data_IF_958874347793
#
_entry.id   IF_958874347793
#
_cell.length_a   1.000
_cell.length_b   1.000
_cell.length_c   1.000
_cell.angle_alpha   90.00
_cell.angle_beta   90.00
_cell.angle_gamma   90.00
#
_symmetry.space_group_name_H-M   'P 1'
#
loop_
_entity.id
_entity.type
_entity.pdbx_description
1 polymer ?
#
# COMPACT_ATOMS: atom_id res chain seq x y z
N UNK A 1 5.70 -11.98 -12.15
CA UNK A 1 4.83 -12.05 -11.66
C UNK A 1 4.36 -11.11 -10.41
N UNK A 2 5.24 -11.69 -9.34
CA UNK A 2 4.97 -11.02 -7.97
C UNK A 2 5.81 -9.91 -8.08
N UNK A 3 7.05 -9.15 -8.54
CA UNK A 3 7.43 -8.22 -8.97
C UNK A 3 6.50 -6.86 -9.69
N UNK A 4 5.25 -7.41 -10.11
CA UNK A 4 4.57 -6.39 -10.52
C UNK A 4 3.70 -6.21 -8.90
N UNK A 5 3.01 -7.05 -8.54
CA UNK A 5 1.79 -6.77 -7.36
C UNK A 5 2.82 -6.06 -6.72
N UNK A 6 3.92 -6.40 -6.08
CA UNK A 6 4.75 -5.91 -5.00
C UNK A 6 4.80 -4.15 -6.03
N UNK A 7 5.12 -3.81 -6.76
CA UNK A 7 5.14 -2.12 -7.51
C UNK A 7 3.59 -1.88 -6.90
N UNK A 8 2.97 -2.39 -7.62
CA UNK A 8 1.40 -1.85 -7.82
C UNK A 8 1.27 -1.32 -5.94
N UNK A 9 1.20 -2.21 -5.14
CA UNK A 9 1.29 -1.92 -3.38
C UNK A 9 2.41 -1.21 -2.95
N UNK A 10 3.51 -0.69 -3.63
CA UNK A 10 4.50 -0.13 -2.78
C UNK A 10 3.62 1.36 -3.70
N UNK A 11 3.15 1.56 -4.73
CA UNK A 11 2.60 2.50 -5.22
C UNK A 11 1.41 2.90 -4.83
N UNK A 12 0.95 2.08 -4.12
CA UNK A 12 -0.79 1.84 -3.41
C UNK A 12 -1.44 3.75 -3.10
N UNK A 13 -0.64 4.35 -2.50
CA UNK A 13 -1.09 5.96 -2.40
C UNK A 13 -1.15 6.67 -3.03
N UNK A 14 0.12 6.72 -3.93
CA UNK A 14 -0.53 7.56 -5.50
C UNK A 14 -1.47 7.17 -6.21
N UNK A 15 -1.90 5.76 -6.56
CA UNK A 15 -2.91 5.20 -7.02
C UNK A 15 -4.27 5.88 -6.26
N UNK A 16 -4.56 5.60 -4.95
CA UNK A 16 -5.33 6.38 -4.12
C UNK A 16 -5.72 7.89 -4.25
N UNK A 17 -4.53 8.76 -4.24
CA UNK A 17 -4.62 10.17 -4.09
C UNK A 17 -5.23 10.02 -5.54
N UNK A 18 -4.72 9.40 -7.33
CA UNK A 18 -5.20 9.71 -8.26
C UNK A 18 -6.80 9.70 -8.42
N UNK A 19 -7.51 8.31 -8.21
CA UNK A 19 -8.74 8.07 -8.00
C UNK A 19 -9.16 9.03 -7.39
N UNK A 20 -8.70 9.38 -6.16
CA UNK A 20 -9.63 9.94 -5.08
C UNK A 20 -10.45 11.58 -6.06
N UNK A 21 -8.59 12.40 -6.85
CA UNK A 21 -9.23 13.50 -7.51
C UNK A 21 -9.81 13.25 -8.22
N UNK A 22 -9.92 11.94 -9.55
CA UNK A 22 -10.94 11.87 -10.48
C UNK A 22 -12.47 11.28 -9.99
N UNK A 23 -12.37 11.07 -8.64
CA UNK A 23 -13.80 10.64 -7.51
C UNK A 23 -14.47 12.42 -7.72
N UNK A 24 -13.44 13.29 -6.97
CA UNK A 24 -14.24 14.53 -6.96
C UNK A 24 -14.05 15.44 -8.34
N UNK A 25 -13.73 15.01 -9.61
CA UNK A 25 -13.83 15.52 -10.83
C UNK A 25 -15.52 15.07 -11.02
N UNK A 26 -15.61 13.80 -10.75
CA UNK A 26 -17.02 13.18 -10.84
C UNK A 26 -18.12 13.63 -10.13
N UNK A 27 -17.67 13.44 -8.81
CA UNK A 27 -18.20 14.21 -7.90
C UNK A 27 -18.91 15.56 -8.64
N UNK A 28 -18.27 16.93 -8.60
CA UNK A 28 -18.57 17.82 -9.27
C UNK A 28 -19.45 18.45 -10.94
N UNK A 29 -19.53 17.17 -11.53
CA UNK A 29 -20.27 16.78 -12.69
C UNK A 29 -21.26 16.76 -12.48
N UNK A 30 -21.77 15.52 -11.24
CA UNK A 30 -22.56 14.84 -10.93
C UNK A 30 -23.73 15.99 -10.07
N UNK A 31 -22.98 17.05 -9.22
CA UNK A 31 -23.84 18.14 -9.23
C UNK A 31 -23.58 19.39 -10.01
N UNK A 32 -23.02 19.19 -11.00
CA UNK A 32 -23.44 20.14 -12.52
C UNK A 32 -24.75 19.52 -12.86
N UNK A 33 -24.72 18.20 -13.19
CA UNK A 33 -25.80 17.60 -14.21
C UNK A 33 -27.18 17.70 -13.30
N UNK A 34 -26.98 17.27 -11.61
CA UNK A 34 -28.42 17.62 -10.45
C UNK A 34 -28.94 18.91 -10.98
N UNK A 35 -28.19 20.38 -10.92
CA UNK A 35 -28.76 21.74 -11.11
C UNK A 35 -29.08 21.94 -12.31
N UNK A 36 -28.49 21.11 -13.84
CA UNK A 36 -29.26 21.18 -14.77
C UNK A 36 -30.91 20.66 -15.06
N UNK A 37 -30.87 19.48 -14.35
CA UNK A 37 -32.06 18.61 -14.49
C UNK A 37 -33.01 19.24 -13.62
N UNK A 38 -32.80 20.33 -12.22
CA UNK A 38 -33.68 20.77 -12.00
C UNK A 38 -34.23 22.38 -12.22
N UNK A 39 -33.23 22.53 -13.44
CA UNK A 39 -33.73 23.92 -14.21
C UNK A 39 -34.71 23.59 -15.58
N UNK A 40 -34.27 22.16 -15.68
CA UNK A 40 -35.17 22.01 -17.29
C UNK A 40 -36.44 21.85 -17.27
N UNK A 41 -36.86 22.47 -17.96
CA UNK A 41 -38.77 22.37 -18.37
C UNK A 41 -39.37 22.12 -18.77
N UNK A 42 -38.13 21.29 -19.99
CA UNK A 42 -38.90 20.54 -20.98
C UNK A 42 -38.29 18.55 -20.41
N UNK A 43 -38.99 18.30 -20.87
CA UNK A 43 -39.42 16.65 -20.66
C UNK A 43 -37.79 15.69 -21.37
N UNK A 44 -38.14 16.22 -22.50
CA UNK A 44 -36.62 15.82 -23.47
C UNK A 44 -35.59 16.35 -23.04
N UNK A 45 -35.39 17.33 -22.24
CA UNK A 45 -34.13 17.55 -21.96
C UNK A 45 -33.71 16.56 -20.16
N UNK A 46 -34.71 16.54 -19.49
CA UNK A 46 -34.92 16.03 -18.48
C UNK A 46 -33.93 14.16 -18.90
N UNK A 47 -34.97 13.89 -20.07
CA UNK A 47 -34.22 12.46 -20.51
C UNK A 47 -32.34 12.36 -20.69
N UNK A 48 -32.04 13.25 -21.15
CA UNK A 48 -30.55 13.58 -21.81
C UNK A 48 -30.00 13.96 -20.66
N UNK A 49 -30.38 14.71 -19.41
CA UNK A 49 -29.73 14.56 -18.33
C UNK A 49 -29.81 12.81 -17.60
N UNK A 50 -30.99 12.29 -17.56
CA UNK A 50 -30.74 11.18 -16.92
C UNK A 50 -29.52 10.50 -17.84
N UNK A 51 -29.55 10.07 -19.25
CA UNK A 51 -28.27 9.55 -19.40
C UNK A 51 -27.28 10.28 -19.25
N UNK A 52 -26.50 11.50 -19.27
CA UNK A 52 -25.73 11.55 -18.67
C UNK A 52 -25.54 11.33 -17.08
N UNK A 53 -26.55 11.16 -16.36
CA UNK A 53 -25.78 10.77 -15.04
C UNK A 53 -25.55 9.52 -14.96
N UNK A 54 -26.50 8.37 -15.60
CA UNK A 54 -26.15 6.94 -15.63
C UNK A 54 -24.40 6.86 -15.92
N UNK A 55 -24.37 7.28 -17.16
CA UNK A 55 -22.89 7.43 -17.82
C UNK A 55 -22.12 7.91 -16.39
N UNK A 56 -22.21 8.98 -15.92
CA UNK A 56 -21.49 9.11 -14.57
C UNK A 56 -21.61 8.44 -13.57
N UNK A 57 -22.55 7.64 -13.15
CA UNK A 57 -23.06 6.44 -12.32
C UNK A 57 -21.94 5.35 -12.54
N UNK A 58 -21.56 5.30 -14.12
CA UNK A 58 -20.92 3.89 -14.42
C UNK A 58 -19.65 3.89 -13.98
N UNK A 59 -18.76 5.08 -14.60
CA UNK A 59 -18.03 5.59 -14.45
C UNK A 59 -17.39 5.79 -12.93
N UNK A 60 -18.10 6.17 -11.89
CA UNK A 60 -17.74 5.88 -10.43
C UNK A 60 -17.66 4.94 -10.03
N UNK A 61 -18.90 3.71 -10.64
CA UNK A 61 -18.56 2.31 -9.97
C UNK A 61 -17.36 1.94 -10.76
N UNK A 62 -16.67 2.28 -11.78
CA UNK A 62 -15.93 1.03 -12.25
C UNK A 62 -14.82 2.06 -11.56
N UNK A 63 -14.26 3.52 -11.00
CA UNK A 63 -13.60 3.75 -9.84
C UNK A 63 -13.15 2.92 -8.80
N UNK A 64 -14.82 3.03 -8.64
CA UNK A 64 -15.01 2.36 -7.01
C UNK A 64 -14.59 0.72 -7.14
N UNK A 65 -14.54 0.42 -8.38
CA UNK A 65 -14.22 -1.38 -8.10
C UNK A 65 -12.95 -1.23 -8.80
N UNK A 66 -11.91 -0.09 -9.14
CA UNK A 66 -10.41 -0.75 -9.18
C UNK A 66 -9.78 -0.23 -7.58
N UNK A 67 -10.47 0.93 -7.11
CA UNK A 67 -10.42 0.79 -5.66
C UNK A 67 -10.39 0.08 -4.96
N UNK A 68 -11.34 -1.13 -5.05
CA UNK A 68 -11.45 -2.38 -4.39
C UNK A 68 -10.67 -3.49 -4.67
N UNK A 69 -10.38 -3.16 -5.79
CA UNK A 69 -9.52 -4.21 -6.30
C UNK A 69 -7.71 -4.22 -6.09
N UNK A 70 -7.27 -2.81 -6.30
CA UNK A 70 -6.61 -2.88 -4.93
C UNK A 70 -6.45 -3.12 -3.68
N UNK A 71 -7.44 -2.72 -3.19
CA UNK A 71 -7.09 -2.91 -1.61
C UNK A 71 -7.17 -4.40 -1.68
N UNK A 72 -7.65 -5.77 -2.43
CA UNK A 72 -7.86 -6.69 -2.03
C UNK A 72 -5.99 -6.97 -2.92
N UNK A 73 -5.72 -6.86 -3.40
CA UNK A 73 -4.61 -7.10 -3.91
C UNK A 73 -3.38 -7.13 -2.92
N UNK A 74 -3.50 -5.37 -2.02
CA UNK A 74 -2.29 -5.52 -1.01
C UNK A 74 -2.76 -6.65 0.35
N UNK A 75 -4.59 -6.83 0.37
CA UNK A 75 -4.76 -7.76 1.59
C UNK A 75 -4.47 -9.86 1.34
N UNK A 76 -5.06 -10.00 -0.05
CA UNK A 76 -5.15 -10.98 -0.33
C UNK A 76 -3.79 -11.74 -0.59
N UNK A 77 -3.23 -11.00 -1.90
CA UNK A 77 -2.43 -11.35 -2.91
C UNK A 77 -0.80 -10.87 -2.52
N UNK A 78 -0.92 -10.18 -1.31
CA UNK A 78 0.71 -9.92 -1.10
C UNK A 78 1.12 -10.68 0.17
N UNK A 79 -0.17 -10.63 1.33
CA UNK A 79 0.92 -12.17 2.09
C UNK A 79 0.95 -13.33 1.50
N UNK A 80 0.17 -14.16 0.63
CA UNK A 80 0.55 -15.56 0.11
C UNK A 80 1.55 -15.25 -0.88
N UNK A 81 1.97 -14.06 -1.57
CA UNK A 81 2.99 -14.43 -2.10
C UNK A 81 4.48 -14.26 -1.37
N UNK A 82 4.58 -13.41 0.13
CA UNK A 82 5.68 -13.70 1.14
C UNK A 82 5.47 -14.88 1.87
N UNK A 83 4.63 -15.91 1.94
CA UNK A 83 4.60 -17.19 2.14
C UNK A 83 5.62 -18.10 1.55
N UNK A 84 5.67 -17.90 0.09
CA UNK A 84 6.30 -18.42 -0.47
C UNK A 84 8.25 -18.00 -0.95
N UNK A 85 8.14 -16.60 -0.39
CA UNK A 85 9.67 -16.57 -0.05
C UNK A 85 10.54 -17.22 1.24
N UNK A 86 11.45 -18.21 0.75
CA UNK A 86 12.38 -18.37 1.57
C UNK A 86 13.07 -17.48 2.18
N UNK A 87 12.81 -18.04 3.32
CA UNK A 87 13.92 -17.29 4.40
C UNK A 87 14.67 -16.53 3.89
N UNK A 88 14.97 -15.40 3.94
CA UNK A 88 16.22 -14.94 3.83
C UNK A 88 17.70 -15.38 4.23
N UNK A 89 18.48 -15.42 3.72
CA UNK A 89 19.72 -15.93 3.78
C UNK A 89 20.03 -15.75 5.29
N UNK A 90 20.47 -16.36 6.04
CA UNK A 90 20.82 -16.04 7.74
C UNK A 90 21.96 -14.74 8.05
N UNK A 91 21.30 -13.95 8.41
CA UNK A 91 22.18 -12.60 8.67
C UNK A 91 23.28 -13.34 9.56
N UNK A 92 24.73 -13.00 8.78
CA UNK A 92 25.61 -13.12 9.44
C UNK A 92 26.04 -12.71 11.29
N UNK A 93 25.71 -13.79 12.11
CA UNK A 93 25.71 -12.51 13.49
C UNK A 93 26.53 -11.97 13.69
N UNK A 94 26.13 -10.67 14.33
CA UNK A 94 27.44 -10.12 15.02
C UNK A 94 28.11 -10.79 15.90
N UNK A 95 29.19 -11.09 15.88
CA UNK A 95 30.12 -11.63 16.52
C UNK A 95 30.61 -10.70 17.72
N UNK A 96 29.52 -11.25 18.93
CA UNK A 96 30.03 -10.39 20.06
C UNK A 96 31.32 -10.72 20.51
N UNK A 97 32.52 -10.18 20.45
CA UNK A 97 33.73 -10.52 21.03
C UNK A 97 33.34 -10.95 22.47
N UNK A 98 33.53 -11.92 22.89
CA UNK A 98 33.65 -12.01 24.42
C UNK A 98 34.97 -11.96 24.68
N UNK A 99 35.80 -11.30 25.46
CA UNK A 99 36.65 -10.83 25.55
C UNK A 99 37.20 -12.24 26.44
N UNK A 100 38.00 -13.09 25.81
CA UNK A 100 38.54 -13.93 26.48
C UNK A 100 39.35 -13.71 28.14
N UNK A 101 39.17 -13.96 29.02
CA UNK A 101 40.19 -13.93 29.99
C UNK A 101 41.87 -14.40 30.25
N UNK A 102 42.21 -13.12 30.26
CA UNK A 102 43.45 -13.00 30.27
C UNK A 102 44.10 -14.03 31.43
N UNK A 103 44.98 -15.31 31.55
CA UNK A 103 45.32 -15.60 32.53
C UNK A 103 46.46 -14.64 33.62
N UNK A 104 46.63 -14.45 34.29
CA UNK A 104 47.11 -13.81 35.71
C UNK A 104 48.32 -14.57 36.22
N UNK A 105 49.43 -14.29 35.84
CA UNK A 105 50.02 -15.12 36.16
C UNK A 105 50.24 -14.98 37.83
N UNK A 106 50.26 -16.41 38.56
CA UNK A 106 50.65 -16.15 40.04
C UNK A 106 52.10 -15.40 40.51
N UNK A 107 51.44 -14.66 41.77
CA UNK A 107 52.55 -13.54 42.13
C UNK A 107 54.10 -14.94 42.18
N UNK A 108 55.33 -14.00 42.03
CA UNK A 108 56.69 -14.88 42.54
C UNK A 108 57.01 -15.13 44.07
N UNK A 109 56.66 -16.61 44.04
CA UNK A 109 57.24 -17.07 45.70
C UNK A 109 58.37 -16.72 46.03
N UNK A 110 58.95 -16.00 46.81
CA UNK A 110 60.18 -16.01 47.57
C UNK A 110 60.26 -16.96 48.15
N UNK A 111 61.65 -17.28 47.87
CA UNK A 111 62.77 -18.67 48.12
C UNK A 111 63.19 -17.91 49.29
N UNK A 112 62.98 -18.65 50.78
CA UNK A 112 63.24 -18.58 51.80
C UNK A 112 65.10 -19.24 51.76
N UNK A 113 65.93 -18.09 51.56
CA UNK A 113 67.18 -18.45 52.05
C UNK A 113 67.34 -18.51 53.81
N UNK A 114 68.03 -19.46 53.94
CA UNK A 114 68.76 -20.30 55.36
C UNK A 114 69.34 -21.20 55.42
#
# INVERSE_FOLDING_TARGET
>A
MTVFVQFIVANAPYLYGLIGLLALVLLRSALRTRRERRAAIFPLEKEVALGRVYRLLGQALLLGLIMAGIWALGEFVLPSLQQFQPEATPKPGTLVLIDTPSPTPPPPTATATA
#
